data_IF_125799787393
#
_entry.id   IF_125799787393
#
_cell.length_a   1.000
_cell.length_b   1.000
_cell.length_c   1.000
_cell.angle_alpha   90.00
_cell.angle_beta   90.00
_cell.angle_gamma   90.00
#
_symmetry.space_group_name_H-M   'P 1'
#
loop_
_entity.id
_entity.type
_entity.pdbx_description
1 polymer ?
#
# COMPACT_ATOMS: atom_id res chain seq x y z
N UNK A 1 -29.75 -6.26 -1.67
CA UNK A 1 -28.77 -7.62 -0.89
C UNK A 1 -27.43 -7.87 -0.60
N UNK A 2 -27.16 -7.35 -2.20
CA UNK A 2 -25.57 -8.28 -2.68
C UNK A 2 -24.52 -7.82 -1.95
N UNK A 3 -24.39 -6.19 -1.58
CA UNK A 3 -22.90 -5.70 -1.63
C UNK A 3 -22.85 -6.32 0.27
N UNK A 4 -23.59 -6.32 1.49
CA UNK A 4 -23.87 -6.52 2.69
C UNK A 4 -23.27 -7.85 2.81
N UNK A 5 -23.47 -9.11 2.07
CA UNK A 5 -23.15 -10.25 2.19
C UNK A 5 -21.91 -10.47 1.69
N UNK A 6 -21.21 -9.55 0.59
CA UNK A 6 -19.46 -9.68 0.05
C UNK A 6 -19.07 -9.03 1.58
N UNK A 7 -19.75 -7.60 2.03
CA UNK A 7 -18.54 -7.04 2.90
C UNK A 7 -18.44 -7.93 4.41
N UNK A 8 -19.80 -8.93 4.97
CA UNK A 8 -19.03 -9.82 5.62
C UNK A 8 -18.65 -10.83 5.13
N UNK A 9 -18.52 -11.37 3.99
CA UNK A 9 -17.73 -12.42 4.11
C UNK A 9 -16.38 -11.96 3.45
N UNK A 10 -15.90 -10.70 2.83
CA UNK A 10 -14.72 -10.57 2.68
C UNK A 10 -14.14 -10.31 4.37
N UNK A 11 -14.77 -9.60 5.07
CA UNK A 11 -14.67 -9.61 6.76
C UNK A 11 -14.14 -10.84 7.31
N UNK A 12 -14.81 -11.68 7.19
CA UNK A 12 -14.50 -13.28 7.64
C UNK A 12 -13.26 -13.64 7.12
N UNK A 13 -13.12 -13.58 5.56
CA UNK A 13 -11.99 -13.91 4.93
C UNK A 13 -10.61 -13.24 5.61
N UNK A 14 -11.11 -12.22 5.41
CA UNK A 14 -9.85 -10.97 6.61
C UNK A 14 -9.38 -11.43 7.53
N UNK A 15 -10.35 -11.53 8.50
CA UNK A 15 -10.21 -12.11 9.71
C UNK A 15 -9.08 -13.37 9.64
N UNK A 16 -9.35 -14.61 8.81
CA UNK A 16 -8.51 -15.23 8.79
C UNK A 16 -7.35 -15.84 8.13
N UNK A 17 -7.13 -14.52 7.33
CA UNK A 17 -5.50 -14.35 6.75
C UNK A 17 -4.97 -13.58 8.40
N UNK A 18 -5.84 -12.67 9.60
CA UNK A 18 -4.78 -12.38 10.75
C UNK A 18 -4.66 -13.66 11.38
N UNK A 19 -5.40 -14.71 11.39
CA UNK A 19 -4.74 -16.46 12.15
C UNK A 19 -3.46 -16.62 11.39
N UNK A 20 -3.83 -16.77 9.89
CA UNK A 20 -2.43 -17.05 8.99
C UNK A 20 -1.50 -16.95 9.08
N UNK A 21 -1.74 -14.87 8.87
CA UNK A 21 -0.31 -14.05 9.45
C UNK A 21 0.17 -14.35 10.76
N UNK A 22 -0.75 -14.31 11.98
CA UNK A 22 0.03 -14.80 13.28
C UNK A 22 0.64 -16.37 13.05
N UNK A 23 -0.19 -17.18 12.65
CA UNK A 23 0.86 -18.36 12.62
C UNK A 23 2.22 -18.49 12.04
N UNK A 24 2.11 -17.68 10.28
CA UNK A 24 3.54 -17.59 9.89
C UNK A 24 4.67 -16.41 10.40
N UNK A 25 4.38 -15.40 10.95
CA UNK A 25 5.41 -15.20 11.99
C UNK A 25 5.62 -15.62 13.08
N UNK A 26 4.82 -16.07 14.25
CA UNK A 26 5.09 -17.09 15.20
C UNK A 26 6.35 -18.13 14.77
N UNK A 27 6.38 -18.87 13.48
CA UNK A 27 7.30 -20.04 12.66
C UNK A 27 8.42 -19.20 11.89
N UNK A 28 8.08 -18.23 10.97
CA UNK A 28 9.23 -17.52 10.21
C UNK A 28 10.09 -16.16 10.62
N UNK A 29 9.37 -15.98 12.14
CA UNK A 29 9.37 -14.52 12.18
C UNK A 29 9.05 -13.30 11.07
N UNK A 30 9.52 -11.89 11.83
CA UNK A 30 9.24 -10.67 10.75
C UNK A 30 8.70 -9.91 11.95
N UNK A 31 8.90 -8.53 11.39
CA UNK A 31 9.05 -7.42 11.91
C UNK A 31 7.34 -7.16 12.99
N UNK A 32 6.24 -7.52 12.75
CA UNK A 32 4.87 -7.59 13.39
C UNK A 32 5.14 -7.84 14.81
N UNK A 33 6.04 -9.17 15.35
CA UNK A 33 6.78 -9.52 16.64
C UNK A 33 7.52 -8.55 17.14
N UNK A 34 8.20 -7.97 16.84
CA UNK A 34 9.43 -6.94 17.43
C UNK A 34 8.47 -5.32 17.54
N UNK A 35 7.59 -5.20 16.32
CA UNK A 35 6.36 -4.02 16.63
C UNK A 35 6.04 -4.48 17.89
N UNK A 36 5.56 -5.53 18.43
CA UNK A 36 4.28 -5.84 19.60
C UNK A 36 5.11 -5.65 20.79
N UNK A 37 6.48 -6.36 20.62
CA UNK A 37 7.43 -6.60 21.73
C UNK A 37 7.90 -5.20 22.13
N UNK A 38 7.73 -3.96 21.07
CA UNK A 38 8.34 -3.03 21.45
C UNK A 38 9.72 -3.08 20.78
N UNK A 39 10.47 -3.25 20.79
CA UNK A 39 12.14 -3.94 20.26
C UNK A 39 12.41 -3.77 18.89
N UNK A 40 12.27 -3.13 18.08
CA UNK A 40 12.46 -3.24 16.57
C UNK A 40 13.63 -1.59 16.75
N UNK A 41 13.10 -0.16 17.41
CA UNK A 41 13.81 0.78 17.81
C UNK A 41 14.36 0.52 19.37
N UNK A 42 15.46 0.93 19.06
CA UNK A 42 16.11 1.15 20.38
C UNK A 42 15.80 2.69 20.82
N UNK A 43 14.98 3.06 21.71
CA UNK A 43 14.22 4.10 22.42
C UNK A 43 15.23 4.64 23.83
N UNK A 44 15.49 6.06 24.16
CA UNK A 44 16.16 6.29 25.43
C UNK A 44 14.91 6.18 26.64
N UNK A 45 13.99 5.93 26.55
CA UNK A 45 12.95 6.05 28.07
C UNK A 45 11.56 4.80 27.32
N UNK A 46 12.42 3.53 26.98
CA UNK A 46 11.50 2.62 26.53
C UNK A 46 10.07 2.28 27.35
N UNK A 47 10.53 2.54 28.85
CA UNK A 47 9.21 2.95 29.59
C UNK A 47 8.11 4.01 29.55
N UNK A 48 8.17 4.82 28.63
CA UNK A 48 7.27 5.79 28.64
C UNK A 48 7.16 5.78 26.73
N UNK A 49 5.66 5.89 26.71
CA UNK A 49 4.80 6.32 25.49
C UNK A 49 5.61 7.04 24.66
N UNK A 50 5.95 8.26 24.82
CA UNK A 50 6.65 9.55 24.17
C UNK A 50 7.95 9.40 23.48
N UNK A 51 8.52 8.17 24.54
CA UNK A 51 9.64 7.93 24.47
C UNK A 51 9.89 7.07 22.64
N UNK A 52 8.40 6.44 22.38
CA UNK A 52 8.45 5.59 20.65
C UNK A 52 8.11 6.60 20.04
N UNK A 53 7.92 7.92 20.13
CA UNK A 53 7.38 8.99 19.17
C UNK A 53 8.14 9.12 18.46
N UNK A 54 7.94 9.02 16.97
CA UNK A 54 8.41 9.07 15.68
C UNK A 54 8.36 8.52 14.21
N UNK A 55 8.29 8.37 13.12
CA UNK A 55 8.43 8.03 12.25
C UNK A 55 8.27 6.88 11.84
N UNK A 56 8.01 6.05 10.86
CA UNK A 56 8.48 4.40 10.32
C UNK A 56 8.23 3.76 11.41
N UNK A 57 9.38 2.68 12.10
CA UNK A 57 8.76 1.52 13.17
C UNK A 57 8.51 2.51 14.66
N UNK A 58 9.60 3.61 15.08
CA UNK A 58 9.02 4.53 16.01
C UNK A 58 7.15 4.55 16.17
N UNK A 59 6.36 4.76 15.38
CA UNK A 59 5.47 5.23 14.85
C UNK A 59 4.54 4.11 15.33
N UNK A 60 5.16 3.00 14.85
CA UNK A 60 4.13 1.65 14.79
C UNK A 60 4.33 1.51 16.89
N UNK A 61 5.55 1.02 16.87
CA UNK A 61 6.27 1.12 18.74
C UNK A 61 5.29 1.99 19.20
N UNK A 62 4.60 3.16 18.61
CA UNK A 62 4.28 4.35 19.45
C UNK A 62 2.70 3.81 19.67
N UNK A 63 2.09 3.04 18.58
CA UNK A 63 0.77 2.58 18.16
C UNK A 63 0.43 1.44 19.28
N UNK A 64 1.33 0.74 19.63
CA UNK A 64 1.45 -0.75 19.94
C UNK A 64 1.79 -0.40 21.48
N UNK A 65 2.29 0.36 21.76
CA UNK A 65 2.86 0.75 23.19
C UNK A 65 1.52 0.74 24.22
N UNK A 66 -0.19 1.42 23.88
CA UNK A 66 -0.90 1.35 25.03
C UNK A 66 -1.38 -0.50 24.58
N UNK A 67 -1.87 -1.00 23.93
CA UNK A 67 -2.17 -2.24 23.95
C UNK A 67 -1.21 -3.45 24.29
N UNK A 68 -0.40 -3.30 23.77
CA UNK A 68 0.81 -4.17 24.22
C UNK A 68 1.21 -4.25 25.65
N UNK A 69 1.78 -3.34 26.01
CA UNK A 69 2.20 -2.41 27.08
C UNK A 69 1.38 -2.53 28.38
N UNK A 70 0.62 -1.43 27.84
CA UNK A 70 -0.32 -0.83 29.32
C UNK A 70 -1.73 -2.04 29.26
N UNK A 71 -2.16 -2.55 28.49
CA UNK A 71 -2.95 -3.36 28.46
C UNK A 71 -2.81 -5.00 28.49
N UNK A 72 -1.42 -4.90 28.54
CA UNK A 72 -1.08 -6.65 28.11
C UNK A 72 -1.96 -7.37 26.91
N UNK A 73 -2.48 -6.97 26.09
CA UNK A 73 -2.70 -7.86 25.08
C UNK A 73 -1.76 -8.43 24.53
N UNK A 74 -2.38 -9.80 24.04
CA UNK A 74 -1.69 -10.63 23.58
C UNK A 74 -1.18 -10.31 22.39
N UNK A 75 -0.14 -11.17 21.06
CA UNK A 75 0.17 -10.87 19.75
C UNK A 75 -0.81 -10.94 18.86
N UNK A 76 -1.47 -12.16 19.40
CA UNK A 76 -3.08 -12.30 17.86
C UNK A 76 -4.11 -10.90 18.33
N UNK A 77 -4.16 -10.94 19.25
CA UNK A 77 -4.96 -9.97 19.41
C UNK A 77 -4.58 -8.54 18.54
N UNK A 78 -3.63 -8.52 18.38
CA UNK A 78 -2.88 -6.87 17.97
C UNK A 78 -3.32 -7.23 16.39
N UNK A 79 -2.78 -8.15 16.43
CA UNK A 79 -3.00 -8.60 14.60
C UNK A 79 -4.46 -8.46 14.03
N UNK A 80 -5.57 -8.96 14.51
CA UNK A 80 -6.92 -8.50 14.85
C UNK A 80 -7.44 -7.47 14.87
N UNK A 81 -6.52 -6.55 15.78
CA UNK A 81 -6.94 -5.05 15.74
C UNK A 81 -6.90 -4.19 14.54
N UNK A 82 -5.38 -5.04 13.84
CA UNK A 82 -4.81 -4.12 12.53
C UNK A 82 -5.48 -4.73 11.45
N UNK A 83 -6.16 -6.07 11.41
CA UNK A 83 -6.73 -6.35 10.44
C UNK A 83 -8.44 -5.47 10.69
N UNK A 84 -8.32 -5.39 11.41
CA UNK A 84 -10.48 -4.79 11.47
C UNK A 84 -9.71 -3.37 11.10
N UNK A 85 -8.90 -2.65 11.22
CA UNK A 85 -8.17 -1.60 10.90
C UNK A 85 -7.85 -1.29 9.36
N UNK A 86 -7.28 -2.73 8.70
CA UNK A 86 -6.93 -2.19 7.27
C UNK A 86 -8.11 -3.16 6.21
N UNK A 87 -9.29 -4.00 7.05
CA UNK A 87 -10.27 -3.95 6.69
C UNK A 87 -11.34 -3.26 6.41
N UNK A 88 -11.63 -2.35 6.48
CA UNK A 88 -12.03 -0.80 6.66
C UNK A 88 -11.87 -0.34 5.68
N UNK A 89 -10.40 0.03 5.07
CA UNK A 89 -10.12 0.00 3.69
C UNK A 89 -10.81 -0.45 2.56
N UNK A 90 -10.20 -1.75 3.12
CA UNK A 90 -11.30 -2.85 1.68
C UNK A 90 -12.45 -2.91 1.02
N UNK A 91 -12.98 -2.49 2.40
CA UNK A 91 -15.01 -2.75 2.42
C UNK A 91 -14.96 -1.07 1.76
N UNK A 92 -14.28 -0.07 2.10
CA UNK A 92 -14.22 1.13 1.04
C UNK A 92 -13.82 1.03 0.20
N UNK A 93 -12.95 1.07 -0.32
CA UNK A 93 -12.43 0.38 -1.65
C UNK A 93 -13.85 -0.25 -2.24
N UNK A 94 -14.59 -1.43 -1.84
CA UNK A 94 -15.54 -2.18 -2.22
C UNK A 94 -16.79 -0.77 -2.62
N UNK A 95 -17.02 0.09 -1.31
CA UNK A 95 -18.04 0.93 -1.14
C UNK A 95 -17.69 1.75 -2.42
N UNK A 96 -16.77 2.38 -2.80
CA UNK A 96 -16.13 3.56 -3.88
C UNK A 96 -16.48 2.73 -5.07
N UNK A 97 -16.08 1.41 -5.88
CA UNK A 97 -16.70 0.81 -6.71
C UNK A 97 -18.12 0.74 -7.03
N UNK A 98 -18.64 0.03 -5.75
CA UNK A 98 -19.85 0.11 -6.50
C UNK A 98 -21.05 1.67 -6.39
N UNK A 99 -20.72 2.65 -5.24
CA UNK A 99 -21.30 4.02 -6.21
C UNK A 99 -21.02 4.44 -7.53
N UNK A 100 -19.76 3.98 -8.04
CA UNK A 100 -19.12 4.46 -9.30
C UNK A 100 -19.98 3.51 -10.32
N UNK A 101 -20.13 2.42 -10.49
CA UNK A 101 -20.54 1.26 -11.13
C UNK A 101 -21.61 0.16 -10.36
N UNK A 102 -22.44 1.12 -10.06
CA UNK A 102 -24.22 0.25 -9.72
C UNK A 102 -24.29 -1.18 -10.26
N UNK A 103 -24.73 -2.12 -9.49
CA UNK A 103 -24.70 -3.52 -10.26
C UNK A 103 -25.74 -3.70 -11.20
N UNK A 104 -24.34 -3.40 -12.45
CA UNK A 104 -25.20 -3.80 -13.79
C UNK A 104 -24.29 -4.62 -14.64
N UNK A 105 -23.17 -5.22 -13.93
CA UNK A 105 -22.07 -6.05 -14.73
C UNK A 105 -22.86 -7.52 -14.01
N UNK A 106 -22.82 -8.55 -15.35
CA UNK A 106 -23.37 -9.90 -15.25
C UNK A 106 -22.33 -10.67 -14.17
N UNK A 107 -22.60 -11.45 -14.25
CA UNK A 107 -22.14 -12.80 -13.15
C UNK A 107 -20.99 -12.85 -12.94
N UNK A 108 -20.53 -12.95 -14.34
CA UNK A 108 -18.53 -13.38 -14.76
C UNK A 108 -18.19 -12.03 -14.35
N UNK A 109 -18.68 -10.66 -14.44
CA UNK A 109 -17.65 -9.63 -14.37
C UNK A 109 -18.17 -9.49 -13.16
N UNK A 110 -19.25 -10.02 -11.98
CA UNK A 110 -19.08 -9.59 -10.45
C UNK A 110 -18.20 -10.92 -9.67
N UNK A 111 -18.21 -12.23 -10.27
CA UNK A 111 -17.29 -13.02 -10.09
C UNK A 111 -15.81 -12.73 -10.23
N UNK A 112 -15.52 -12.07 -11.43
CA UNK A 112 -13.83 -11.34 -11.13
C UNK A 112 -13.84 -10.31 -10.15
N UNK A 113 -14.63 -9.47 -9.95
CA UNK A 113 -14.50 -8.15 -8.99
C UNK A 113 -14.20 -9.07 -7.80
N UNK A 114 -15.04 -9.88 -7.32
CA UNK A 114 -14.81 -10.62 -5.94
C UNK A 114 -13.77 -11.46 -6.07
N UNK A 115 -12.70 -12.36 -6.93
CA UNK A 115 -11.74 -13.01 -7.64
C UNK A 115 -10.63 -11.63 -6.90
N UNK A 116 -10.50 -10.78 -7.48
CA UNK A 116 -9.58 -9.42 -7.54
C UNK A 116 -9.43 -9.36 -5.90
N UNK A 117 -10.62 -9.26 -4.97
CA UNK A 117 -10.57 -9.02 -3.54
C UNK A 117 -10.81 -10.38 -2.91
N UNK A 118 -10.16 -11.53 -3.46
CA UNK A 118 -10.29 -12.58 -2.69
C UNK A 118 -8.18 -12.84 -2.60
N UNK A 119 -7.87 -11.98 -3.53
CA UNK A 119 -6.10 -12.08 -3.82
C UNK A 119 -5.65 -12.57 -2.38
N UNK A 120 -4.88 -13.46 -2.25
CA UNK A 120 -3.90 -13.69 -0.69
C UNK A 120 -3.43 -12.32 -0.21
N UNK A 121 -2.13 -11.68 -1.43
CA UNK A 121 -1.12 -11.07 -1.02
C UNK A 121 -1.78 -9.61 -0.17
N UNK A 122 -2.94 -9.54 -0.65
CA UNK A 122 -3.66 -7.89 -0.31
C UNK A 122 -4.26 -8.50 1.62
N UNK A 123 -4.79 -9.64 1.35
CA UNK A 123 -5.16 -9.96 2.71
C UNK A 123 -3.98 -10.50 4.30
N UNK A 124 -3.06 -11.07 3.63
CA UNK A 124 -1.76 -11.69 4.28
C UNK A 124 -1.11 -10.36 4.99
N UNK A 125 -0.40 -9.89 3.87
CA UNK A 125 0.34 -8.45 4.24
C UNK A 125 -0.82 -7.44 5.01
N UNK A 126 -1.72 -6.78 4.95
CA UNK A 126 -2.45 -6.05 5.63
C UNK A 126 -3.57 -6.62 6.75
N UNK A 127 -3.26 -8.08 7.46
CA UNK A 127 -4.29 -8.47 8.35
C UNK A 127 -3.67 -8.54 9.65
N UNK A 128 -2.17 -8.00 9.68
CA UNK A 128 -1.82 -8.35 10.91
C UNK A 128 -1.07 -6.70 11.27
N UNK A 129 0.07 -6.74 12.54
CA UNK A 129 0.83 -6.26 13.01
C UNK A 129 1.81 -5.15 11.83
N UNK A 130 1.22 -4.13 11.33
CA UNK A 130 2.59 -3.79 10.26
C UNK A 130 2.09 -2.79 9.66
N UNK A 131 3.65 -2.02 8.45
CA UNK A 131 3.44 -0.80 7.91
C UNK A 131 1.85 -0.85 6.94
N UNK A 132 2.36 -1.85 6.58
CA UNK A 132 1.43 -2.63 5.40
C UNK A 132 -0.16 -2.25 5.38
N UNK A 133 -0.98 -2.39 6.49
CA UNK A 133 -2.48 -2.28 7.27
C UNK A 133 -2.31 -0.74 6.92
N UNK A 134 -1.52 -0.09 7.83
CA UNK A 134 -2.19 1.13 8.45
C UNK A 134 -1.66 2.29 6.99
N UNK A 135 -0.44 1.82 6.25
CA UNK A 135 -0.35 2.46 4.47
C UNK A 135 -1.88 2.09 4.41
N UNK A 136 -2.61 1.40 3.91
CA UNK A 136 -3.55 0.75 3.40
C UNK A 136 -4.64 2.04 3.83
N UNK A 137 -4.55 2.22 5.15
CA UNK A 137 -5.50 2.80 5.89
C UNK A 137 -5.09 4.23 5.03
N UNK A 138 -3.96 5.32 5.37
CA UNK A 138 -3.61 6.25 5.15
C UNK A 138 -4.02 6.24 3.75
N UNK A 139 -3.91 5.89 2.97
CA UNK A 139 -4.33 5.85 1.19
C UNK A 139 -5.57 5.97 0.85
N UNK A 140 -6.61 4.84 1.50
CA UNK A 140 -7.92 5.09 1.08
C UNK A 140 -8.43 6.36 1.88
N UNK A 141 -8.31 6.65 3.27
CA UNK A 141 -8.72 7.75 4.25
C UNK A 141 -8.44 9.08 3.00
N UNK A 142 -6.95 9.72 2.38
CA UNK A 142 -6.88 9.91 1.30
C UNK A 142 -7.83 10.07 0.13
N UNK A 143 -8.14 8.89 -0.61
CA UNK A 143 -8.82 8.30 -1.68
C UNK A 143 -10.27 9.04 -1.60
N UNK A 144 -11.22 8.59 0.01
CA UNK A 144 -12.26 9.19 0.13
C UNK A 144 -12.24 10.74 0.57
N UNK A 145 -11.33 10.98 1.23
CA UNK A 145 -11.51 12.62 1.23
C UNK A 145 -11.07 13.10 -0.28
N UNK A 146 -10.70 12.76 -1.23
CA UNK A 146 -10.54 13.27 -2.57
C UNK A 146 -11.90 13.32 -3.19
N UNK A 147 -13.08 12.46 -2.90
CA UNK A 147 -13.78 12.77 -3.65
C UNK A 147 -14.59 13.89 -3.55
N UNK A 148 -14.68 14.01 -2.15
CA UNK A 148 -15.27 15.53 -1.80
C UNK A 148 -14.75 15.99 -0.78
N UNK A 149 -13.75 17.14 -1.77
CA UNK A 149 -12.41 17.72 -1.25
C UNK A 149 -12.72 18.54 0.26
N UNK A 150 -13.86 19.64 -0.77
CA UNK A 150 -14.21 20.93 0.28
C UNK A 150 -15.06 20.39 1.43
N UNK A 151 -15.94 18.95 1.68
CA UNK A 151 -16.51 18.44 2.84
C UNK A 151 -15.85 17.70 3.80
N UNK A 152 -14.57 16.83 2.56
CA UNK A 152 -13.53 15.66 3.55
C UNK A 152 -12.30 16.34 3.64
N UNK A 153 -11.81 17.17 3.55
CA UNK A 153 -10.17 18.04 3.42
C UNK A 153 -9.60 17.10 4.49
N UNK A 154 -10.30 17.04 5.97
CA UNK A 154 -9.49 16.83 7.00
C UNK A 154 -9.54 15.45 6.69
N UNK A 155 -10.41 14.64 6.08
CA UNK A 155 -10.17 12.87 6.13
C UNK A 155 -8.70 12.18 5.32
N UNK A 156 -8.66 13.64 3.90
CA UNK A 156 -7.47 13.88 3.26
C UNK A 156 -6.37 13.91 4.17
N UNK A 157 -6.20 14.67 5.07
CA UNK A 157 -5.18 15.26 5.29
C UNK A 157 -4.96 14.25 6.53
N UNK A 158 -5.64 13.53 7.33
CA UNK A 158 -5.12 12.19 8.31
C UNK A 158 -4.48 11.21 7.11
N UNK A 159 -5.37 10.64 6.08
CA UNK A 159 -4.56 10.28 5.12
C UNK A 159 -3.44 10.25 4.89
N UNK A 160 -2.90 11.40 4.54
CA UNK A 160 -1.60 12.02 4.28
C UNK A 160 -1.10 11.89 5.48
N UNK A 161 -1.04 12.39 6.93
CA UNK A 161 -0.64 12.03 7.93
C UNK A 161 -0.30 10.77 8.39
N UNK A 162 -0.97 9.97 8.45
CA UNK A 162 -0.99 8.33 9.05
C UNK A 162 0.17 7.87 7.98
N UNK A 163 -0.07 8.12 6.93
CA UNK A 163 0.87 7.61 5.18
C UNK A 163 1.85 7.80 5.55
N UNK A 164 2.60 9.28 5.98
CA UNK A 164 3.59 10.09 6.42
C UNK A 164 4.27 9.40 7.76
N UNK A 165 3.09 9.64 8.52
CA UNK A 165 4.01 8.33 10.35
C UNK A 165 4.38 7.66 9.51
N UNK A 166 3.38 6.15 8.73
CA UNK A 166 4.14 4.60 8.70
C UNK A 166 5.24 4.93 8.01
N UNK A 167 5.39 5.61 6.70
CA UNK A 167 6.36 5.61 5.50
C UNK A 167 6.28 6.84 4.82
N UNK A 168 6.98 7.84 5.51
CA UNK A 168 7.12 9.20 5.07
C UNK A 168 7.33 9.49 3.33
N UNK A 169 7.94 8.64 2.97
CA UNK A 169 7.55 8.73 0.80
C UNK A 169 6.59 8.39 0.52
N UNK A 170 6.13 7.74 1.31
CA UNK A 170 3.92 7.20 0.68
C UNK A 170 3.58 8.77 1.49
N UNK A 171 3.42 9.34 2.46
CA UNK A 171 2.90 10.44 2.73
C UNK A 171 3.33 11.77 2.13
N UNK A 172 4.35 11.81 1.29
CA UNK A 172 5.03 12.35 0.67
C UNK A 172 4.37 12.58 -0.85
N UNK A 173 4.62 11.43 -1.70
CA UNK A 173 3.68 11.41 -2.63
C UNK A 173 1.89 11.59 -2.22
N UNK A 174 1.33 11.29 -1.67
CA UNK A 174 0.27 11.56 -1.23
C UNK A 174 0.07 13.13 -1.41
N UNK A 175 0.98 14.10 -0.67
CA UNK A 175 1.01 15.19 -0.20
C UNK A 175 1.74 15.88 -1.66
N UNK A 176 1.79 15.26 -2.69
CA UNK A 176 1.75 15.44 -4.28
C UNK A 176 0.71 15.82 -4.64
N UNK A 177 -0.10 14.88 -4.45
CA UNK A 177 -0.82 14.26 -5.06
C UNK A 177 -2.09 15.43 -4.83
N UNK A 178 -2.14 16.30 -3.15
CA UNK A 178 -3.54 16.72 -2.86
C UNK A 178 -2.91 18.49 -3.88
N UNK A 179 -2.10 18.73 -4.44
CA UNK A 179 -1.95 19.92 -4.94
C UNK A 179 -2.83 20.08 -6.12
N UNK A 180 -2.83 19.37 -7.15
CA UNK A 180 -3.86 18.83 -8.23
C UNK A 180 -4.99 18.99 -8.09
N UNK A 181 -5.24 17.81 -6.69
CA UNK A 181 -6.57 17.84 -6.49
C UNK A 181 -7.02 19.14 -5.64
N UNK A 182 -6.36 19.83 -5.12
CA UNK A 182 -6.99 21.19 -4.40
C UNK A 182 -7.03 22.47 -5.73
N UNK A 183 -5.73 22.36 -6.68
CA UNK A 183 -6.44 23.14 -7.80
C UNK A 183 -7.12 23.23 -8.80
N UNK A 184 -7.91 21.74 -8.69
CA UNK A 184 -8.54 21.18 -9.81
C UNK A 184 -10.04 21.40 -9.08
N UNK A 185 -10.13 21.65 -7.44
CA UNK A 185 -11.80 21.29 -6.89
C UNK A 185 -12.39 22.59 -7.31
N UNK A 186 -13.90 22.79 -8.13
CA UNK A 186 -14.66 23.25 -7.93
C UNK A 186 -15.44 24.01 -6.82
N UNK A 187 -15.67 25.00 -6.73
CA UNK A 187 -16.24 25.78 -5.93
C UNK A 187 -15.19 26.12 -4.26
N UNK A 188 -14.14 25.89 -4.72
CA UNK A 188 -13.22 26.06 -3.54
C UNK A 188 -13.22 28.14 -3.68
N UNK A 189 -13.19 29.03 -3.22
CA UNK A 189 -12.50 29.97 -3.54
C UNK A 189 -10.75 30.40 -3.89
N UNK A 190 -10.29 31.12 -4.68
CA UNK A 190 -8.98 31.35 -5.41
C UNK A 190 -7.60 31.11 -3.84
N UNK A 191 -8.52 32.22 -3.03
CA UNK A 191 -7.79 32.33 -1.82
C UNK A 191 -7.51 31.61 -1.15
N UNK A 192 -8.40 30.45 -1.09
CA UNK A 192 -8.09 29.11 -0.22
C UNK A 192 -7.44 28.05 -1.13
N UNK A 193 -7.42 27.91 -1.90
CA UNK A 193 -6.07 27.45 -3.15
C UNK A 193 -4.91 27.91 -3.43
N UNK A 194 -4.96 29.13 -2.76
CA UNK A 194 -3.65 29.78 -3.09
C UNK A 194 -2.88 29.48 -0.91
N UNK A 195 -3.60 29.60 -0.51
CA UNK A 195 -3.41 29.39 0.58
C UNK A 195 -2.39 27.90 0.81
N UNK A 196 -3.99 26.92 0.58
CA UNK A 196 -3.92 25.58 0.68
C UNK A 196 -2.43 25.12 -0.27
N UNK A 197 -2.03 25.51 -1.41
CA UNK A 197 -0.98 25.58 -2.26
C UNK A 197 -0.01 25.70 -1.71
N UNK A 198 0.22 26.97 -1.05
CA UNK A 198 1.21 27.47 0.15
C UNK A 198 1.74 26.51 1.08
N UNK A 199 1.21 26.05 1.64
CA UNK A 199 1.34 25.10 2.73
C UNK A 199 1.25 23.84 2.12
N UNK A 200 1.18 23.05 1.15
CA UNK A 200 1.83 22.21 0.28
C UNK A 200 2.76 21.76 0.09
N UNK A 201 3.18 23.15 -0.59
CA UNK A 201 4.64 23.18 -1.45
C UNK A 201 5.62 23.12 0.36
N UNK A 202 5.19 23.97 1.28
CA UNK A 202 6.07 23.79 2.42
C UNK A 202 6.16 22.74 3.25
N UNK A 203 4.71 22.15 3.34
CA UNK A 203 5.07 20.72 4.04
C UNK A 203 5.71 19.81 2.97
N UNK A 204 5.99 19.87 1.41
CA UNK A 204 6.21 18.71 0.70
C UNK A 204 7.63 19.17 0.53
N UNK A 205 8.35 20.79 0.65
CA UNK A 205 10.01 21.12 0.92
C UNK A 205 10.26 20.01 2.09
N UNK A 206 9.51 20.32 3.30
CA UNK A 206 10.10 19.60 4.38
C UNK A 206 10.20 18.44 4.04
N UNK A 207 9.23 17.48 3.65
CA UNK A 207 9.13 16.08 3.66
C UNK A 207 9.92 15.54 2.92
N UNK A 208 10.21 16.32 2.00
CA UNK A 208 11.56 15.89 1.10
C UNK A 208 13.21 16.49 1.94
N UNK A 209 13.24 17.24 2.58
CA UNK A 209 14.33 17.34 3.38
C UNK A 209 14.28 16.31 4.06
N UNK A 210 13.00 15.71 4.80
CA UNK A 210 13.32 15.00 6.11
C UNK A 210 13.37 13.94 5.02
N UNK A 211 13.12 12.89 4.46
CA UNK A 211 13.58 11.73 3.27
C UNK A 211 15.11 11.91 2.82
N UNK A 212 15.58 13.61 2.20
CA UNK A 212 16.73 13.54 2.20
C UNK A 212 18.11 12.90 3.49
N UNK A 213 17.54 13.60 4.49
CA UNK A 213 18.11 13.33 5.85
C UNK A 213 18.10 11.63 6.12
N UNK A 214 16.67 10.96 6.22
CA UNK A 214 16.52 9.60 6.59
C UNK A 214 17.56 9.17 5.38
N UNK A 215 17.70 9.33 4.24
CA UNK A 215 18.22 8.94 3.36
C UNK A 215 20.30 8.46 3.46
N UNK A 216 20.69 9.46 3.93
CA UNK A 216 21.97 10.28 3.92
C UNK A 216 22.02 10.24 2.83
N UNK A 217 21.52 11.60 2.38
CA UNK A 217 21.29 11.80 0.42
C UNK A 217 21.64 13.12 0.69
N UNK A 218 23.07 13.64 0.29
CA UNK A 218 23.15 15.10 0.34
C UNK A 218 22.38 16.08 -0.51
N UNK A 219 22.56 15.70 -1.73
CA UNK A 219 22.20 16.23 -2.81
C UNK A 219 20.96 15.39 -3.37
N UNK A 220 19.80 15.59 -4.46
CA UNK A 220 19.02 15.15 -5.39
C UNK A 220 19.68 15.23 -6.58
N UNK A 221 20.94 14.64 -6.65
CA UNK A 221 21.32 14.23 -7.99
C UNK A 221 21.78 12.61 -8.50
N UNK A 222 22.02 12.42 -9.80
CA UNK A 222 21.63 11.05 -9.83
C UNK A 222 22.66 9.61 -9.31
N UNK A 223 23.78 10.85 -8.53
CA UNK A 223 24.92 10.02 -7.85
C UNK A 223 24.68 9.50 -6.09
N UNK A 224 24.02 10.44 -5.85
CA UNK A 224 23.11 10.28 -4.40
C UNK A 224 21.93 9.13 -4.42
N UNK A 225 21.49 9.08 -5.52
CA UNK A 225 20.49 8.48 -5.97
C UNK A 225 20.93 6.76 -6.36
N UNK A 226 21.93 6.64 -6.97
CA UNK A 226 22.94 6.00 -7.39
C UNK A 226 23.58 4.97 -5.43
N UNK A 227 23.78 5.36 -5.35
CA UNK A 227 24.63 4.98 -3.63
C UNK A 227 23.56 4.98 -2.73
N UNK A 228 22.61 5.36 -2.91
CA UNK A 228 21.53 4.66 -1.76
C UNK A 228 21.47 3.46 -2.21
N UNK A 229 20.53 3.42 -3.81
CA UNK A 229 20.24 2.25 -4.26
C UNK A 229 21.05 1.06 -3.67
N UNK A 230 22.33 1.45 -4.07
CA UNK A 230 23.21 0.28 -3.87
C UNK A 230 23.49 -0.22 -2.56
N UNK A 231 23.26 0.74 -2.14
CA UNK A 231 23.46 0.88 0.09
C UNK A 231 22.02 -0.01 0.38
N UNK A 232 20.99 0.28 -0.43
CA UNK A 232 19.67 -0.48 -0.32
C UNK A 232 19.73 -1.56 -0.42
N UNK A 233 20.22 -2.20 -1.35
CA UNK A 233 20.69 -3.49 -2.16
C UNK A 233 21.56 -4.36 -1.65
N UNK A 234 22.19 -3.90 -0.95
CA UNK A 234 23.50 -4.73 -0.01
C UNK A 234 23.11 -5.29 1.24
N UNK A 235 21.69 -3.86 1.68
CA UNK A 235 21.64 -3.85 3.56
C UNK A 235 20.66 -5.04 2.89
N UNK A 236 19.76 -5.40 2.09
CA UNK A 236 18.98 -6.28 1.82
C UNK A 236 19.44 -7.54 1.38
N UNK A 237 20.17 -7.82 0.23
CA UNK A 237 21.50 -8.91 0.64
C UNK A 237 21.50 -9.73 1.87
N UNK A 238 22.42 -8.47 2.68
CA UNK A 238 22.73 -9.16 4.02
C UNK A 238 21.48 -10.04 5.27
N UNK A 239 20.56 -10.07 4.67
CA UNK A 239 19.40 -10.70 5.33
C UNK A 239 19.64 -11.92 4.90
N UNK A 240 20.19 -12.43 3.78
CA UNK A 240 20.01 -14.05 3.75
C UNK A 240 18.87 -14.67 2.98
N UNK A 241 17.50 -13.96 2.78
CA UNK A 241 16.88 -14.04 2.81
C UNK A 241 16.29 -15.19 1.68
N UNK A 242 17.04 -15.51 0.87
CA UNK A 242 17.09 -17.13 -0.04
C UNK A 242 16.22 -16.54 -1.45
N UNK A 243 15.39 -15.60 -1.37
CA UNK A 243 14.61 -15.07 -2.44
C UNK A 243 14.86 -13.80 -3.06
N UNK A 244 16.59 -13.44 -3.13
CA UNK A 244 17.06 -12.14 -3.49
C UNK A 244 17.22 -12.75 -5.16
N UNK A 245 17.05 -11.56 -5.77
CA UNK A 245 17.13 -11.28 -7.60
C UNK A 245 18.04 -9.61 -7.85
N UNK A 246 19.03 -10.17 -8.96
CA UNK A 246 20.27 -9.10 -9.12
C UNK A 246 18.98 -7.64 -9.82
N UNK A 247 18.41 -7.07 -9.21
CA UNK A 247 18.24 -5.79 -10.20
C UNK A 247 19.02 -4.82 -10.29
N UNK A 248 19.99 -4.96 -9.32
CA UNK A 248 21.24 -3.79 -10.42
C UNK A 248 21.51 -3.85 -11.95
N UNK A 249 21.51 -4.79 -12.10
CA UNK A 249 22.01 -5.46 -13.01
C UNK A 249 20.90 -6.50 -14.09
N UNK A 250 19.67 -5.78 -13.87
CA UNK A 250 18.32 -5.92 -14.90
C UNK A 250 18.06 -4.31 -15.39
N UNK A 251 18.17 -4.55 -17.25
CA UNK A 251 16.76 -3.50 -17.84
C UNK A 251 15.77 -3.10 -16.70
N UNK A 252 15.33 -1.88 -17.51
CA UNK A 252 14.21 -1.14 -17.02
C UNK A 252 13.08 -2.26 -17.25
N UNK A 253 13.13 -2.71 -18.33
CA UNK A 253 11.89 -3.68 -18.67
C UNK A 253 11.99 -4.79 -17.66
N UNK A 254 12.94 -5.36 -17.26
CA UNK A 254 13.05 -6.47 -16.46
C UNK A 254 13.12 -6.47 -14.79
N UNK A 255 13.22 -5.09 -14.59
CA UNK A 255 13.05 -4.63 -13.01
C UNK A 255 11.38 -4.93 -12.92
N UNK A 256 10.51 -3.71 -14.14
CA UNK A 256 8.92 -3.64 -14.05
C UNK A 256 8.37 -5.21 -14.10
N UNK A 257 8.76 -6.00 -15.37
CA UNK A 257 8.58 -7.35 -14.97
C UNK A 257 8.52 -7.82 -13.48
N UNK A 258 9.71 -7.93 -13.19
CA UNK A 258 10.32 -8.62 -12.04
C UNK A 258 9.11 -8.00 -10.38
N UNK A 259 8.91 -6.81 -10.40
CA UNK A 259 8.19 -6.03 -9.69
C UNK A 259 6.41 -6.39 -9.81
N UNK A 260 6.15 -6.60 -10.93
CA UNK A 260 4.72 -6.90 -11.01
C UNK A 260 4.17 -8.23 -10.97
N UNK A 261 5.46 -9.31 -11.81
CA UNK A 261 4.90 -10.48 -12.05
C UNK A 261 5.66 -11.30 -11.38
N UNK A 262 7.28 -11.35 -10.51
CA UNK A 262 7.69 -12.68 -9.88
C UNK A 262 7.34 -12.44 -8.45
N UNK A 263 7.37 -13.89 -7.58
CA UNK A 263 7.61 -14.96 -8.11
C UNK A 263 6.70 -15.43 -9.51
N UNK A 264 7.50 -15.94 -10.45
CA UNK A 264 6.54 -16.80 -11.26
C UNK A 264 6.42 -18.08 -10.73
N UNK A 265 5.35 -18.54 -11.92
CA UNK A 265 4.67 -20.30 -11.19
C UNK A 265 6.29 -21.46 -11.25
N UNK A 266 6.91 -20.65 -11.99
CA UNK A 266 8.28 -21.92 -12.02
C UNK A 266 9.42 -21.31 -11.16
N UNK A 267 9.29 -20.55 -10.86
CA UNK A 267 10.18 -19.72 -9.56
C UNK A 267 9.70 -20.20 -8.17
N UNK A 268 8.38 -21.35 -8.07
CA UNK A 268 8.08 -21.25 -6.72
C UNK A 268 8.42 -22.70 -6.17
N UNK A 269 8.63 -22.71 -5.09
CA UNK A 269 9.30 -24.10 -4.25
C UNK A 269 8.58 -24.49 -3.40
N UNK A 270 7.80 -23.38 -2.39
CA UNK A 270 7.08 -23.47 -1.41
C UNK A 270 5.12 -23.19 -1.60
N UNK A 271 4.48 -23.51 -0.23
CA UNK A 271 3.17 -23.00 -0.37
C UNK A 271 3.16 -21.60 -0.52
N UNK A 272 3.87 -20.70 -0.11
CA UNK A 272 3.56 -19.12 0.34
C UNK A 272 4.33 -18.57 -1.25
N UNK A 273 5.55 -19.37 -1.88
CA UNK A 273 5.74 -19.22 -3.30
C UNK A 273 4.47 -19.50 -4.43
N UNK A 274 3.79 -20.36 -4.40
CA UNK A 274 3.21 -20.95 -4.84
C UNK A 274 1.60 -19.99 -4.98
N UNK A 275 1.64 -19.43 -4.02
CA UNK A 275 0.17 -18.26 -3.51
C UNK A 275 0.61 -16.81 -4.25
N UNK A 276 1.97 -16.80 -3.87
CA UNK A 276 2.39 -15.74 -4.56
C UNK A 276 2.56 -15.56 -6.56
N UNK A 277 2.92 -16.95 -6.71
CA UNK A 277 3.05 -16.68 -8.05
C UNK A 277 1.50 -16.97 -8.80
N UNK A 278 0.76 -17.88 -8.21
CA UNK A 278 -0.70 -17.84 -8.77
C UNK A 278 -1.20 -16.20 -9.02
N UNK A 279 -1.54 -15.63 -7.78
CA UNK A 279 -1.37 -14.16 -8.15
C UNK A 279 -0.62 -12.80 -8.96
N UNK A 280 0.21 -13.55 -9.00
CA UNK A 280 0.98 -12.58 -10.51
C UNK A 280 0.95 -13.46 -11.48
N UNK A 281 0.48 -14.07 -11.38
CA UNK A 281 -0.03 -15.16 -13.21
C UNK A 281 -1.33 -14.70 -13.31
N UNK A 282 -2.67 -13.93 -12.47
CA UNK A 282 -3.86 -13.53 -12.50
C UNK A 282 -3.17 -11.93 -12.80
N UNK A 283 -2.38 -11.63 -12.05
CA UNK A 283 -1.68 -10.04 -12.63
C UNK A 283 -1.78 -9.74 -13.98
N UNK A 284 -0.93 -11.22 -14.78
CA UNK A 284 -0.64 -10.98 -15.79
C UNK A 284 -1.76 -11.22 -17.34
N UNK A 285 -2.44 -12.16 -16.37
CA UNK A 285 -3.66 -12.37 -17.12
C UNK A 285 -4.62 -11.15 -17.36
N UNK A 286 -5.15 -10.55 -16.21
CA UNK A 286 -5.59 -9.48 -16.24
C UNK A 286 -4.71 -8.36 -17.29
N UNK A 287 -3.48 -8.17 -17.11
CA UNK A 287 -3.14 -7.38 -17.92
C UNK A 287 -3.10 -7.61 -19.40
N UNK A 288 -3.13 -8.69 -19.70
CA UNK A 288 -2.98 -9.07 -21.44
C UNK A 288 -4.43 -8.71 -21.73
N UNK A 289 -5.47 -9.08 -20.81
CA UNK A 289 -6.93 -8.73 -20.71
C UNK A 289 -7.25 -7.10 -21.30
N UNK A 290 -6.25 -6.66 -20.56
CA UNK A 290 -6.77 -4.77 -20.24
C UNK A 290 -6.06 -4.49 -21.85
N UNK A 291 -4.75 -4.92 -21.80
CA UNK A 291 -4.05 -4.65 -23.37
C UNK A 291 -4.94 -4.59 -24.47
N UNK A 292 -5.20 -6.36 -24.86
CA UNK A 292 -6.02 -6.90 -25.61
C UNK A 292 -7.00 -5.61 -26.36
N UNK A 293 -7.38 -4.49 -25.45
CA UNK A 293 -8.73 -3.71 -25.59
C UNK A 293 -8.64 -2.43 -25.37
N UNK A 294 -7.04 -1.91 -25.27
CA UNK A 294 -6.81 -0.82 -24.89
C UNK A 294 -7.33 -0.23 -25.49
N UNK A 295 -7.60 0.17 -27.15
CA UNK A 295 -8.03 0.73 -28.14
C UNK A 295 -9.55 1.35 -27.91
N UNK A 296 -10.09 0.36 -27.29
CA UNK A 296 -11.74 0.53 -26.84
C UNK A 296 -11.73 1.36 -25.65
N UNK A 297 -10.55 1.74 -25.49
CA UNK A 297 -11.01 1.74 -23.70
C UNK A 297 -11.41 3.27 -23.37
N UNK A 298 -11.85 3.28 -22.55
CA UNK A 298 -12.52 4.84 -22.36
C UNK A 298 -12.24 5.03 -20.81
N UNK A 299 -10.75 5.45 -20.87
CA UNK A 299 -10.30 6.11 -19.51
C UNK A 299 -11.07 7.29 -19.01
N UNK A 300 -12.06 8.21 -19.57
CA UNK A 300 -12.71 9.01 -19.06
C UNK A 300 -13.72 8.39 -18.15
N UNK A 301 -13.39 6.90 -18.42
CA UNK A 301 -15.03 6.68 -17.71
C UNK A 301 -14.34 5.86 -15.79
N UNK A 302 -13.25 6.13 -15.72
CA UNK A 302 -12.29 5.53 -14.24
C UNK A 302 -12.54 6.36 -13.82
N UNK A 303 -13.14 6.10 -12.29
CA UNK A 303 -12.87 6.73 -10.88
C UNK A 303 -12.40 7.05 -10.66
N UNK A 304 -11.69 8.77 -10.25
CA UNK A 304 -10.54 9.10 -9.76
C UNK A 304 -9.77 8.94 -8.64
N UNK A 305 -10.21 8.17 -8.13
CA UNK A 305 -9.63 7.19 -6.43
C UNK A 305 -8.71 5.74 -7.36
N UNK A 306 -9.15 5.22 -8.25
CA UNK A 306 -8.87 4.14 -9.48
C UNK A 306 -7.09 5.39 -9.84
N UNK A 307 -7.78 6.30 -10.74
CA UNK A 307 -6.75 6.92 -11.24
C UNK A 307 -5.39 7.26 -9.64
N UNK A 308 -6.16 7.61 -9.34
CA UNK A 308 -5.32 8.22 -7.69
C UNK A 308 -4.14 6.47 -7.20
N UNK A 309 -5.43 5.81 -6.92
CA UNK A 309 -4.44 4.03 -6.41
C UNK A 309 -2.83 3.49 -7.83
N UNK A 310 -3.43 4.10 -8.88
CA UNK A 310 -2.03 3.60 -10.19
C UNK A 310 -1.50 4.72 -10.08
N UNK A 311 -1.26 6.05 -9.95
CA UNK A 311 -0.39 6.78 -9.44
C UNK A 311 0.38 6.70 -8.68
N UNK A 312 -0.05 6.46 -7.63
CA UNK A 312 0.59 6.31 -6.45
C UNK A 312 1.68 4.65 -6.60
N UNK A 313 0.83 3.87 -7.22
CA UNK A 313 1.59 2.43 -7.30
C UNK A 313 2.32 2.39 -7.84
N UNK A 314 2.32 3.55 -9.12
CA UNK A 314 4.05 3.35 -10.23
C UNK A 314 4.95 4.18 -9.49
N UNK A 315 4.44 5.48 -8.66
CA UNK A 315 5.57 6.26 -8.27
C UNK A 315 6.64 5.46 -7.82
N UNK A 316 5.40 4.54 -6.38
CA UNK A 316 6.27 3.54 -6.15
C UNK A 316 7.36 2.33 -6.82
N UNK A 317 6.40 1.59 -7.19
CA UNK A 317 7.38 0.87 -8.76
C UNK A 317 8.88 1.15 -8.94
N UNK A 318 8.37 2.79 -9.18
CA UNK A 318 9.92 3.06 -10.03
C UNK A 318 10.71 3.75 -8.62
N UNK A 319 10.43 3.70 -7.81
CA UNK A 319 11.45 3.94 -6.59
C UNK A 319 11.57 2.47 -5.98
N UNK A 320 10.76 1.25 -5.65
CA UNK A 320 11.08 0.08 -5.68
C UNK A 320 11.82 -0.91 -6.79
N UNK A 321 11.93 -0.20 -7.76
CA UNK A 321 12.61 -1.00 -8.97
C UNK A 321 14.44 -0.34 -9.10
N UNK A 322 14.57 0.64 -8.23
CA UNK A 322 16.20 1.19 -7.76
C UNK A 322 16.15 0.48 -6.12
N UNK A 323 15.47 0.28 -5.36
CA UNK A 323 15.73 -0.36 -3.63
C UNK A 323 15.65 -1.32 -3.82
N UNK A 324 14.54 -2.48 -4.35
CA UNK A 324 14.33 -3.63 -3.73
C UNK A 324 15.22 -4.88 -4.59
N UNK A 325 15.90 -5.73 -3.89
CA UNK A 325 16.14 -6.98 -4.60
C UNK A 325 15.65 -8.42 -4.06
N UNK A 326 14.58 -7.96 -3.07
CA UNK A 326 14.19 -9.28 -2.37
C UNK A 326 12.73 -9.74 -3.06
N UNK A 327 12.21 -11.06 -3.56
CA UNK A 327 10.77 -10.90 -4.32
C UNK A 327 9.71 -11.21 -3.06
N UNK A 328 10.32 -11.86 -2.02
CA UNK A 328 9.14 -11.54 -0.12
C UNK A 328 8.99 -10.03 0.27
N UNK A 329 9.97 -9.31 -0.13
CA UNK A 329 9.38 -7.60 0.36
C UNK A 329 9.13 -7.06 -0.67
N UNK A 330 9.52 -7.63 -2.32
CA UNK A 330 8.71 -6.64 -3.47
C UNK A 330 7.31 -7.14 -3.34
N UNK A 331 6.34 -8.56 -3.21
CA UNK A 331 5.61 -8.77 -2.60
C UNK A 331 4.85 -8.25 -1.63
N UNK A 332 5.41 -8.19 -0.29
CA UNK A 332 4.99 -7.37 0.57
C UNK A 332 4.24 -6.25 0.17
N UNK A 333 5.28 -5.00 -0.33
CA UNK A 333 5.68 -3.71 -0.42
C UNK A 333 4.20 -3.62 -1.42
N UNK A 334 3.94 -4.00 -2.59
CA UNK A 334 3.00 -3.88 -3.58
C UNK A 334 1.64 -4.15 -3.37
N UNK A 335 1.73 -5.37 -2.35
CA UNK A 335 -0.16 -5.40 -1.99
C UNK A 335 -0.87 -4.04 -1.80
N UNK A 336 0.09 -3.01 -1.39
CA UNK A 336 -1.19 -1.71 -0.70
C UNK A 336 -1.88 -1.31 -2.12
N UNK A 337 -0.93 -1.47 -3.32
CA UNK A 337 -1.69 -0.76 -4.69
C UNK A 337 -1.75 -1.47 -5.63
N UNK A 338 -1.76 -2.87 -5.58
CA UNK A 338 -1.50 -4.05 -6.25
C UNK A 338 -3.24 -4.06 -7.37
N UNK A 339 -4.14 -3.65 -6.17
CA UNK A 339 -5.54 -3.90 -6.56
C UNK A 339 -6.07 -2.96 -6.93
N UNK A 340 -5.37 -1.96 -7.22
CA UNK A 340 -5.73 -0.75 -8.19
C UNK A 340 -5.43 -0.71 -9.77
N UNK A 341 -4.17 -1.74 -10.02
CA UNK A 341 -4.25 -2.39 -10.93
C UNK A 341 -5.50 -3.23 -11.74
N UNK A 342 -5.64 -4.08 -10.90
CA UNK A 342 -6.27 -5.31 -11.21
C UNK A 342 -7.99 -4.87 -11.14
N UNK A 343 -8.13 -3.63 -10.77
CA UNK A 343 -9.47 -2.80 -10.86
C UNK A 343 -9.61 -2.47 -12.31
N UNK A 344 -8.34 -1.13 -12.42
CA UNK A 344 -8.40 -1.12 -14.05
C UNK A 344 -8.73 -1.96 -15.20
N UNK A 345 -7.76 -3.26 -14.65
CA UNK A 345 -8.04 -4.10 -15.95
C UNK A 345 -9.47 -5.02 -15.91
N UNK A 346 -10.34 -4.74 -14.38
CA UNK A 346 -11.38 -5.49 -14.60
C UNK A 346 -12.62 -4.44 -15.12
N UNK A 347 -12.47 -2.97 -15.01
CA UNK A 347 -13.37 -2.24 -15.62
C UNK A 347 -13.05 -2.33 -17.09
N UNK A 348 -12.30 -2.73 -17.82
CA UNK A 348 -12.32 -3.45 -19.15
C UNK A 348 -13.03 -4.50 -19.21
N UNK A 349 -13.20 -5.79 -18.97
CA UNK A 349 -13.34 -6.21 -18.57
C UNK A 349 -15.03 -6.58 -18.60
N UNK A 350 -15.49 -5.31 -17.70
CA UNK A 350 -16.99 -4.99 -17.46
C UNK A 350 -17.59 -4.23 -18.73
N UNK A 351 -16.42 -3.51 -19.43
CA UNK A 351 -17.39 -2.58 -20.98
C UNK A 351 -16.85 -3.61 -22.21
N UNK A 352 -17.00 -4.62 -21.94
CA UNK A 352 -16.92 -5.67 -23.02
C UNK A 352 -18.20 -6.13 -23.93
N UNK A 353 -19.44 -6.01 -23.07
CA UNK A 353 -20.82 -5.43 -23.66
C UNK A 353 -21.20 -4.07 -24.09
#
# INVERSE_FOLDING_TARGET
>A
MRLRQSEIFLLIYHLTFAGIFTWYIQLHGGDAKGYWELSVETVQNPQRWMGHWGTRSYFIQWLNFIPAKVLGLPFWLGNVLYSLASFWSIREILRMLWVYFPDRSGIWQQAVLLLIFLLPNLHFWTSGIGKESLSLVGLVLFMKGSLHLKKNWYVLVLGIALSYMVRPLQGGILLAFALPLLLMEKGLPSWSKWLGSVLILALGLMALRFLLYITHIDHLNAEGIAQFSEGQMEFLEGFGAGSQVPMSAYSWGMKLWTLFFRPFVGEASGFWEWAAALENLMGLLLLMVFLSGIRKFRFSQIPRFIWIGIGFGLILTFVYALTLNNLGIIMRMKSVYMVFFYLLAWERVRSVE
#
